data_IF_889280861349
#
_entry.id   IF_889280861349
#
_cell.length_a   1.000
_cell.length_b   1.000
_cell.length_c   1.000
_cell.angle_alpha   90.00
_cell.angle_beta   90.00
_cell.angle_gamma   90.00
#
_symmetry.space_group_name_H-M   'P 1'
#
loop_
_entity.id
_entity.type
_entity.pdbx_description
1 polymer ?
#
# COMPACT_ATOMS: atom_id res chain seq x y z
N UNK A 1 -18.05 -21.52 -0.48
CA UNK A 1 -16.88 -20.93 0.80
C UNK A 1 -16.28 -22.15 1.08
N UNK A 2 -14.63 -21.54 1.06
CA UNK A 2 -13.71 -21.95 1.69
C UNK A 2 -13.24 -21.87 2.87
N UNK A 3 -13.62 -23.03 3.94
CA UNK A 3 -13.18 -22.57 5.34
C UNK A 3 -11.77 -23.09 5.96
N UNK A 4 -11.05 -22.31 6.59
CA UNK A 4 -9.70 -22.95 7.21
C UNK A 4 -9.91 -22.59 8.67
N UNK A 5 -9.05 -23.09 9.34
CA UNK A 5 -8.54 -23.19 10.97
C UNK A 5 -7.35 -21.91 10.83
N UNK A 6 -7.46 -21.78 12.23
CA UNK A 6 -6.76 -21.00 12.87
C UNK A 6 -5.42 -21.88 12.64
N UNK A 7 -5.33 -22.99 12.61
CA UNK A 7 -3.93 -23.97 12.25
C UNK A 7 -3.83 -23.92 10.97
N UNK A 8 -4.46 -23.17 9.76
CA UNK A 8 -3.63 -23.22 8.72
C UNK A 8 -3.56 -21.81 8.27
N UNK A 9 -3.45 -21.31 9.32
CA UNK A 9 -3.08 -19.63 9.26
C UNK A 9 -1.89 -19.34 8.64
N UNK A 10 -0.93 -18.18 7.68
CA UNK A 10 -0.21 -17.94 7.12
C UNK A 10 0.02 -16.78 6.98
N UNK A 11 0.72 -16.31 6.98
CA UNK A 11 1.42 -14.43 6.35
C UNK A 11 0.61 -14.12 5.36
N UNK A 12 -0.16 -13.31 5.37
CA UNK A 12 -0.56 -12.68 4.00
C UNK A 12 -2.44 -13.31 3.72
N UNK A 13 -2.60 -14.27 4.16
CA UNK A 13 -3.84 -15.46 4.25
C UNK A 13 -5.09 -14.33 4.75
N UNK A 14 -6.46 -14.33 4.06
CA UNK A 14 -7.35 -13.09 4.20
C UNK A 14 -7.92 -14.40 5.01
N UNK A 15 -9.43 -14.19 5.69
CA UNK A 15 -10.24 -14.81 6.52
C UNK A 15 -11.47 -13.67 6.85
N UNK A 16 -12.45 -13.70 6.92
CA UNK A 16 -13.61 -13.17 7.69
C UNK A 16 -13.72 -13.35 9.11
N UNK A 17 -13.93 -12.04 9.82
CA UNK A 17 -14.05 -12.18 11.28
C UNK A 17 -14.71 -10.98 12.10
N UNK A 18 -16.43 -11.66 12.70
CA UNK A 18 -17.38 -10.62 12.44
C UNK A 18 -17.63 -9.63 11.61
N UNK A 19 -17.62 -10.43 10.53
CA UNK A 19 -18.12 -9.21 9.36
C UNK A 19 -17.08 -8.68 8.73
N UNK A 20 -15.88 -8.55 9.03
CA UNK A 20 -14.62 -7.53 8.36
C UNK A 20 -14.01 -8.72 7.96
N UNK A 21 -12.86 -8.40 7.17
CA UNK A 21 -12.06 -9.00 6.29
C UNK A 21 -10.36 -8.70 7.08
N UNK A 22 -9.83 -9.60 7.52
CA UNK A 22 -8.59 -9.65 8.89
C UNK A 22 -7.48 -10.60 7.34
N UNK A 23 -6.41 -9.62 7.29
CA UNK A 23 -5.50 -10.25 7.09
C UNK A 23 -4.02 -10.84 8.11
N UNK A 24 -3.85 -11.79 7.83
CA UNK A 24 -2.65 -12.54 9.00
C UNK A 24 -1.18 -12.17 8.57
N UNK A 25 -0.68 -10.91 9.74
CA UNK A 25 0.57 -10.58 8.84
C UNK A 25 1.46 -11.29 10.22
N UNK A 26 0.93 -11.80 11.39
CA UNK A 26 2.18 -12.83 11.69
C UNK A 26 1.61 -13.64 12.45
N UNK A 27 1.91 -14.94 13.15
CA UNK A 27 1.06 -16.50 13.52
C UNK A 27 2.03 -16.44 14.07
N UNK A 28 1.81 -17.26 15.49
CA UNK A 28 3.08 -18.10 16.18
C UNK A 28 2.32 -19.36 16.73
N UNK A 29 2.41 -20.61 16.83
CA UNK A 29 2.05 -21.85 17.06
C UNK A 29 2.74 -22.28 18.90
N UNK A 30 1.91 -22.38 19.25
CA UNK A 30 2.14 -22.32 20.99
C UNK A 30 1.59 -23.39 21.41
N UNK A 31 2.60 -24.53 21.89
CA UNK A 31 2.52 -25.08 22.57
C UNK A 31 2.96 -25.24 24.02
N UNK A 32 2.28 -24.73 24.79
CA UNK A 32 2.68 -24.81 26.12
C UNK A 32 2.93 -25.79 27.17
N UNK A 33 3.83 -26.20 27.79
CA UNK A 33 4.13 -27.22 28.20
C UNK A 33 2.63 -28.26 29.31
N UNK A 34 2.00 -27.32 29.54
CA UNK A 34 0.76 -27.17 30.53
C UNK A 34 -0.29 -26.46 30.15
N UNK A 35 -1.50 -27.20 29.23
CA UNK A 35 -2.24 -26.41 28.76
C UNK A 35 -2.86 -26.35 27.48
N UNK A 36 -3.50 -26.12 26.71
CA UNK A 36 -4.21 -26.53 25.78
C UNK A 36 -3.23 -25.51 24.59
N UNK A 37 -3.14 -25.82 23.35
CA UNK A 37 -2.28 -25.30 22.27
C UNK A 37 -3.22 -23.94 21.57
N UNK A 38 -2.64 -23.21 21.13
CA UNK A 38 -3.12 -22.11 20.52
C UNK A 38 -2.22 -21.51 19.12
N UNK A 39 -2.96 -20.76 18.45
CA UNK A 39 -2.11 -20.16 17.79
C UNK A 39 -2.18 -18.05 17.65
N UNK A 40 -1.47 -17.59 18.44
CA UNK A 40 -1.20 -16.30 18.30
C UNK A 40 -1.06 -15.48 17.16
N UNK A 41 -2.47 -15.11 16.87
CA UNK A 41 -2.10 -14.48 15.41
C UNK A 41 -2.71 -12.66 15.76
N UNK A 42 -1.48 -12.01 15.09
CA UNK A 42 -1.03 -10.47 14.79
C UNK A 42 -2.22 -10.49 13.46
N UNK A 43 -3.05 -9.67 13.40
CA UNK A 43 -4.43 -9.69 12.25
C UNK A 43 -3.96 -8.36 11.82
N UNK A 44 -4.51 -7.85 10.55
CA UNK A 44 -4.43 -6.65 10.45
C UNK A 44 -6.62 -5.97 9.56
N UNK A 45 -6.91 -5.80 9.94
CA UNK A 45 -8.49 -5.17 9.60
C UNK A 45 -7.99 -4.35 7.56
N UNK A 46 -8.46 -5.67 7.03
CA UNK A 46 -7.96 -4.73 5.34
C UNK A 46 -8.75 -3.41 4.55
N UNK A 47 -9.84 -2.86 5.56
CA UNK A 47 -10.39 -2.23 4.87
C UNK A 47 -10.08 -0.86 6.10
N UNK A 48 -9.75 -0.97 7.64
CA UNK A 48 -9.74 -0.08 8.11
C UNK A 48 -7.92 0.13 8.58
N UNK A 49 -7.16 -1.18 8.49
CA UNK A 49 -5.35 -0.98 8.46
C UNK A 49 -5.21 -0.86 9.69
N UNK A 50 -6.43 -1.41 10.69
CA UNK A 50 -6.31 -1.43 11.88
C UNK A 50 -5.31 -2.57 12.40
N UNK A 51 -4.36 -2.94 13.37
CA UNK A 51 -3.63 -3.70 13.53
C UNK A 51 -3.87 -4.35 15.03
N UNK A 52 -4.58 -6.14 14.83
CA UNK A 52 -4.68 -6.47 16.52
C UNK A 52 -3.82 -7.74 16.80
N UNK A 53 -4.11 -8.31 17.58
CA UNK A 53 -3.63 -9.38 18.33
C UNK A 53 -4.37 -10.50 18.97
N UNK A 54 -4.61 -11.43 18.52
CA UNK A 54 -5.47 -12.56 19.64
C UNK A 54 -5.06 -13.59 19.43
N UNK A 55 -5.23 -14.75 20.01
CA UNK A 55 -5.09 -16.25 20.42
C UNK A 55 -5.91 -17.06 19.79
N UNK A 56 -5.97 -17.67 19.17
CA UNK A 56 -7.26 -18.75 18.36
C UNK A 56 -6.79 -20.20 19.35
N UNK A 57 -7.83 -20.90 19.56
CA UNK A 57 -8.03 -22.50 19.29
C UNK A 57 -7.44 -23.00 17.68
N UNK A 58 -6.53 -23.76 17.64
CA UNK A 58 -5.84 -24.65 16.19
C UNK A 58 -6.93 -24.94 15.56
N UNK A 59 -7.76 -25.22 16.42
CA UNK A 59 -9.44 -25.97 15.11
C UNK A 59 -10.58 -24.80 14.80
N UNK A 60 -10.45 -23.21 15.52
CA UNK A 60 -11.27 -22.52 15.07
C UNK A 60 -11.45 -22.81 13.57
N UNK A 61 -12.67 -22.54 13.21
CA UNK A 61 -12.92 -22.35 11.81
C UNK A 61 -13.39 -20.43 11.86
N UNK A 62 -12.66 -20.40 10.10
CA UNK A 62 -13.32 -19.28 9.74
C UNK A 62 -13.55 -19.14 7.83
N UNK A 63 -14.33 -18.29 7.28
CA UNK A 63 -14.28 -18.27 5.92
C UNK A 63 -13.70 -17.68 5.49
N UNK A 64 -12.39 -18.34 4.41
CA UNK A 64 -11.73 -17.89 3.80
C UNK A 64 -12.06 -16.73 3.02
N UNK A 65 -11.72 -15.44 3.09
CA UNK A 65 -11.89 -14.15 2.45
C UNK A 65 -10.76 -14.10 0.88
N UNK A 66 -11.53 -14.24 0.21
CA UNK A 66 -10.97 -14.03 -1.55
C UNK A 66 -10.85 -12.02 -1.72
N UNK A 67 -9.51 -11.54 -1.88
CA UNK A 67 -9.65 -10.01 -2.09
C UNK A 67 -10.03 -10.41 -3.97
N UNK A 68 -10.59 -9.59 -4.54
CA UNK A 68 -10.17 -9.08 -5.65
C UNK A 68 -9.52 -8.33 -5.64
N UNK A 69 -8.05 -8.45 -6.87
CA UNK A 69 -7.14 -7.57 -7.24
C UNK A 69 -7.47 -6.98 -8.63
N UNK A 70 -7.77 -6.24 -8.89
CA UNK A 70 -8.29 -5.63 -10.49
C UNK A 70 -7.04 -4.43 -10.79
N UNK A 71 -6.28 -4.88 -12.01
CA UNK A 71 -4.92 -3.82 -12.73
C UNK A 71 -6.20 -2.63 -12.79
N UNK A 72 -5.97 -1.60 -12.54
CA UNK A 72 -6.87 -0.06 -13.22
C UNK A 72 -5.92 0.88 -12.68
N UNK A 73 -5.72 1.69 -14.41
CA UNK A 73 -5.19 2.51 -14.52
C UNK A 73 -5.82 3.81 -14.08
N UNK A 74 -4.98 4.80 -13.17
CA UNK A 74 -5.21 5.99 -12.76
C UNK A 74 -5.65 7.25 -14.43
N UNK A 75 -6.86 7.55 -14.42
CA UNK A 75 -8.01 8.20 -15.33
C UNK A 75 -7.46 9.98 -15.24
N UNK A 76 -8.47 10.08 -14.16
CA UNK A 76 -8.57 11.85 -13.79
C UNK A 76 -9.06 11.76 -12.31
N UNK A 77 -9.12 13.05 -11.94
CA UNK A 77 -10.13 13.53 -10.53
C UNK A 77 -10.63 14.61 -11.44
N UNK A 78 -11.92 14.56 -10.38
CA UNK A 78 -13.07 15.78 -10.49
C UNK A 78 -12.98 16.92 -9.26
N UNK A 79 -12.02 16.52 -8.26
CA UNK A 79 -11.88 17.48 -7.15
C UNK A 79 -12.60 16.55 -6.19
N UNK A 80 -13.93 15.69 -6.02
CA UNK A 80 -14.14 14.70 -5.23
C UNK A 80 -13.77 13.46 -5.67
N UNK A 81 -14.04 12.94 -6.69
CA UNK A 81 -13.33 11.56 -6.80
C UNK A 81 -12.02 11.18 -7.81
N UNK A 82 -11.44 10.13 -7.77
CA UNK A 82 -10.96 9.66 -8.42
C UNK A 82 -10.63 8.95 -9.27
N UNK A 83 -11.15 8.53 -10.64
CA UNK A 83 -11.76 7.68 -11.81
C UNK A 83 -10.29 6.68 -12.48
N UNK A 84 -10.51 5.41 -12.31
CA UNK A 84 -9.75 4.65 -12.56
C UNK A 84 -10.63 3.44 -13.32
N UNK A 85 -9.79 3.65 -14.57
CA UNK A 85 -10.02 3.04 -15.96
C UNK A 85 -9.34 1.24 -15.74
N UNK A 86 -10.56 0.34 -15.68
CA UNK A 86 -10.25 -1.31 -15.47
C UNK A 86 -9.59 -1.80 -17.13
N UNK A 87 -8.37 -2.30 -16.69
CA UNK A 87 -7.72 -2.80 -18.02
C UNK A 87 -8.27 -3.76 -18.98
N UNK A 88 -9.38 -4.42 -18.32
CA UNK A 88 -9.62 -6.00 -19.22
C UNK A 88 -11.25 -5.17 -19.67
N UNK A 89 -12.55 -4.56 -18.83
CA UNK A 89 -13.71 -3.86 -19.24
C UNK A 89 -13.55 -2.77 -19.72
N UNK A 90 -12.73 -1.63 -19.30
CA UNK A 90 -12.59 -0.08 -19.30
C UNK A 90 -13.99 0.38 -18.74
N UNK A 91 -14.38 -0.29 -18.31
CA UNK A 91 -14.73 0.34 -17.23
C UNK A 91 -14.04 1.34 -15.81
N UNK A 92 -15.38 2.70 -15.86
CA UNK A 92 -14.92 3.64 -15.10
C UNK A 92 -15.20 3.16 -13.68
N UNK A 93 -14.56 3.36 -13.03
CA UNK A 93 -14.61 3.03 -11.23
C UNK A 93 -14.34 4.13 -10.48
N UNK A 94 -15.26 5.37 -9.72
CA UNK A 94 -15.00 6.26 -8.96
C UNK A 94 -14.24 5.67 -7.33
N UNK A 95 -13.22 6.46 -7.07
CA UNK A 95 -12.94 6.13 -5.45
C UNK A 95 -12.82 7.37 -5.24
N UNK A 96 -13.15 7.57 -4.03
CA UNK A 96 -12.78 8.75 -2.98
C UNK A 96 -11.19 8.63 -2.18
N UNK A 97 -11.55 10.02 -2.18
CA UNK A 97 -9.94 9.88 -1.26
C UNK A 97 -8.98 9.25 -0.33
N UNK A 98 -10.12 8.61 0.50
CA UNK A 98 -9.85 8.03 1.57
C UNK A 98 -9.61 6.58 1.53
N UNK A 99 -9.97 5.90 0.35
CA UNK A 99 -9.57 4.52 -0.19
C UNK A 99 -8.23 4.70 -0.95
N UNK A 100 -7.28 5.56 -1.27
CA UNK A 100 -6.57 5.71 -2.08
C UNK A 100 -5.44 5.59 -1.44
N UNK A 101 -5.09 5.98 0.05
CA UNK A 101 -3.97 6.08 0.80
C UNK A 101 -2.86 6.97 0.37
N UNK A 102 -2.37 6.78 1.43
CA UNK A 102 -0.79 8.12 0.93
C UNK A 102 0.27 8.23 0.06
N UNK A 103 0.60 6.25 -0.54
CA UNK A 103 1.57 6.30 -2.00
C UNK A 103 0.54 7.07 -2.97
N UNK A 104 -0.42 7.18 -3.04
CA UNK A 104 -1.01 7.86 -4.14
C UNK A 104 -0.76 9.33 -4.71
N UNK A 105 0.05 9.77 -3.67
CA UNK A 105 0.83 11.50 -3.67
C UNK A 105 1.48 11.35 -4.95
N UNK A 106 2.15 10.38 -5.43
CA UNK A 106 3.30 9.98 -6.39
C UNK A 106 2.63 9.33 -7.31
N UNK A 107 1.46 9.06 -7.56
CA UNK A 107 0.88 8.67 -9.35
C UNK A 107 0.61 9.65 -9.84
N UNK A 108 0.97 9.22 -11.24
CA UNK A 108 0.74 9.95 -12.12
C UNK A 108 -0.77 9.47 -13.27
N UNK A 109 -1.39 10.43 -13.83
CA UNK A 109 -2.80 9.45 -15.14
C UNK A 109 -1.65 8.64 -15.58
N UNK A 110 -2.70 7.07 -16.09
CA UNK A 110 -2.32 5.98 -16.59
C UNK A 110 -1.34 5.58 -15.89
N UNK A 111 -1.14 5.44 -14.53
CA UNK A 111 -0.66 4.61 -14.30
C UNK A 111 -1.23 3.84 -13.44
N UNK A 112 -0.60 2.25 -13.43
CA UNK A 112 -1.54 1.04 -13.15
C UNK A 112 -1.41 0.79 -11.91
N UNK A 113 -2.87 0.46 -11.32
CA UNK A 113 -2.59 0.68 -9.70
C UNK A 113 -3.56 -0.74 -9.58
N UNK A 114 -3.17 -1.55 -8.08
CA UNK A 114 -4.62 -2.61 -8.05
C UNK A 114 -5.60 -1.81 -7.29
N UNK A 115 -6.82 -2.12 -7.65
CA UNK A 115 -7.53 -1.67 -7.08
C UNK A 115 -8.33 -3.05 -6.30
N UNK A 116 -8.65 -3.12 -4.78
CA UNK A 116 -8.76 -4.24 -3.92
C UNK A 116 -10.37 -3.89 -3.84
N UNK A 117 -11.05 -5.05 -4.14
CA UNK A 117 -12.18 -5.56 -3.35
C UNK A 117 -13.02 -6.53 -2.97
N UNK A 118 -13.87 -6.37 -2.21
CA UNK A 118 -14.19 -7.84 -1.66
C UNK A 118 -15.83 -8.05 -1.50
N UNK A 119 -16.54 -8.69 -2.20
CA UNK A 119 -17.99 -9.06 -2.29
C UNK A 119 -18.35 -8.12 -3.63
N UNK A 120 -17.59 -7.30 -4.30
CA UNK A 120 -18.24 -6.71 -4.99
C UNK A 120 -18.04 -5.02 -4.60
N UNK A 121 -17.36 -4.51 -3.20
CA UNK A 121 -17.20 -3.85 -2.48
C UNK A 121 -15.57 -3.00 -2.46
N UNK A 122 -15.50 -2.23 -3.22
CA UNK A 122 -13.74 -1.89 -3.43
C UNK A 122 -13.52 -0.65 -1.74
N UNK A 123 -12.27 -1.33 -1.18
CA UNK A 123 -12.32 -0.78 0.17
C UNK A 123 -10.54 -0.20 0.18
N UNK A 124 -10.07 -0.16 -0.78
CA UNK A 124 -8.57 0.25 -0.91
C UNK A 124 -8.16 0.16 -2.36
N UNK A 125 -6.40 0.78 -2.10
CA UNK A 125 -5.71 0.93 -3.40
C UNK A 125 -4.32 0.36 -3.40
N UNK A 126 -3.73 -0.60 -4.02
CA UNK A 126 -2.63 -0.73 -3.63
C UNK A 126 -1.37 0.04 -5.10
N UNK A 127 -0.85 1.17 -4.95
CA UNK A 127 0.25 1.22 -5.80
C UNK A 127 1.37 0.90 -5.97
N UNK A 128 1.79 0.97 -7.46
CA UNK A 128 3.33 0.63 -7.21
C UNK A 128 4.02 1.30 -6.18
N UNK A 129 5.30 0.26 -5.97
CA UNK A 129 6.05 0.53 -4.56
C UNK A 129 6.95 1.66 -5.20
N UNK A 130 7.68 1.92 -6.56
CA UNK A 130 8.25 2.77 -7.11
C UNK A 130 7.63 3.38 -8.21
N UNK A 131 8.17 4.79 -8.31
CA UNK A 131 7.55 6.15 -9.29
C UNK A 131 9.03 6.55 -9.79
N UNK A 132 9.13 6.70 -11.50
CA UNK A 132 9.75 7.48 -11.75
C UNK A 132 9.01 9.24 -11.91
N UNK A 133 9.92 9.85 -11.25
CA UNK A 133 8.90 11.61 -11.40
C UNK A 133 9.86 12.48 -11.71
N UNK A 134 9.80 13.26 -12.39
CA UNK A 134 10.64 14.80 -12.86
C UNK A 134 10.77 15.55 -11.64
N UNK A 135 11.86 16.09 -11.10
CA UNK A 135 11.81 17.21 -10.27
C UNK A 135 11.13 18.11 -10.76
N UNK A 136 10.49 19.20 -10.10
CA UNK A 136 9.48 20.61 -11.08
C UNK A 136 10.35 21.53 -9.70
N UNK A 137 10.55 21.41 -8.63
CA UNK A 137 11.17 22.42 -7.88
C UNK A 137 12.62 21.59 -6.75
N UNK A 138 13.03 22.74 -6.73
CA UNK A 138 14.12 22.81 -5.50
C UNK A 138 15.31 23.38 -5.42
N UNK A 139 16.02 23.55 -4.29
CA UNK A 139 16.89 24.63 -4.48
C UNK A 139 18.27 24.04 -4.72
N UNK A 140 18.82 24.96 -5.16
CA UNK A 140 20.17 25.26 -5.92
C UNK A 140 20.96 24.31 -4.32
N UNK A 141 22.15 23.43 -5.13
CA UNK A 141 22.87 22.28 -4.16
C UNK A 141 23.91 23.68 -4.12
N UNK A 142 23.57 24.31 -2.91
CA UNK A 142 25.39 25.01 -2.40
C UNK A 142 26.42 24.46 -2.21
N UNK A 143 27.14 24.61 -2.64
CA UNK A 143 28.71 23.98 -2.68
C UNK A 143 29.36 24.61 -1.70
N UNK A 144 29.02 23.88 -0.46
CA UNK A 144 29.90 23.91 1.23
C UNK A 144 29.34 23.44 2.25
N UNK A 145 28.75 22.94 2.27
CA UNK A 145 28.48 22.17 3.17
C UNK A 145 29.33 20.56 2.95
N UNK A 146 30.47 19.84 3.56
CA UNK A 146 31.06 18.52 3.51
C UNK A 146 30.31 17.41 4.22
N UNK A 147 29.17 18.06 4.82
CA UNK A 147 28.39 16.58 5.53
C UNK A 147 27.90 15.58 4.48
N UNK A 148 28.31 14.37 4.22
CA UNK A 148 28.59 13.38 3.62
C UNK A 148 26.71 12.98 3.94
N UNK A 149 25.98 13.16 3.36
CA UNK A 149 24.10 12.87 3.22
C UNK A 149 23.75 14.05 3.60
N UNK A 150 23.70 15.35 3.47
CA UNK A 150 22.65 16.38 3.35
C UNK A 150 22.17 16.47 2.43
N UNK A 151 20.17 16.31 2.55
CA UNK A 151 19.56 16.46 1.92
C UNK A 151 18.64 17.60 1.67
N UNK A 152 18.03 17.59 0.49
CA UNK A 152 17.20 19.13 0.68
C UNK A 152 16.10 18.68 0.20
N UNK A 153 14.85 19.52 0.21
CA UNK A 153 13.17 19.55 -0.17
C UNK A 153 13.67 19.34 -1.84
N UNK A 154 12.93 18.94 -2.20
CA UNK A 154 12.59 18.69 -3.88
C UNK A 154 10.99 18.60 -3.89
N UNK A 155 9.99 18.79 -4.92
CA UNK A 155 8.88 18.89 -5.33
C UNK A 155 8.57 18.18 -6.55
N UNK A 156 8.11 17.29 -6.69
CA UNK A 156 7.98 16.27 -8.17
C UNK A 156 6.79 16.72 -8.52
N UNK A 157 6.77 16.17 -9.96
CA UNK A 157 5.52 16.57 -10.87
C UNK A 157 3.86 16.08 -10.44
N UNK A 158 4.34 15.51 -9.45
CA UNK A 158 2.85 15.25 -9.27
C UNK A 158 2.43 16.31 -7.77
N UNK A 159 3.37 17.26 -7.56
CA UNK A 159 3.26 18.37 -6.62
C UNK A 159 3.76 18.10 -4.83
N UNK A 160 4.17 16.60 -5.07
CA UNK A 160 4.79 15.76 -3.68
C UNK A 160 6.18 16.16 -3.34
N UNK A 161 6.34 16.47 -2.26
CA UNK A 161 7.45 16.96 -1.19
C UNK A 161 8.33 15.62 -1.27
N UNK A 162 9.19 15.58 -1.45
CA UNK A 162 10.33 14.17 -1.07
C UNK A 162 11.88 15.16 -0.90
N UNK A 163 12.75 14.53 -0.01
CA UNK A 163 14.20 14.50 0.39
C UNK A 163 14.99 14.06 -1.00
N UNK A 164 16.04 15.23 -1.34
CA UNK A 164 16.65 14.34 -2.72
C UNK A 164 18.49 14.95 -2.04
N UNK A 165 19.06 14.23 -2.62
CA UNK A 165 20.67 14.54 -2.19
C UNK A 165 21.08 15.71 -3.15
N UNK A 166 21.85 16.65 -2.62
CA UNK A 166 22.25 18.37 -3.40
C UNK A 166 22.43 18.42 -4.77
N UNK A 167 23.18 16.92 -5.28
CA UNK A 167 23.47 16.99 -6.59
C UNK A 167 22.29 16.80 -7.30
N UNK A 168 21.11 16.49 -7.16
CA UNK A 168 19.75 16.64 -7.80
C UNK A 168 18.95 18.41 -8.53
N UNK A 169 18.55 18.36 -9.40
CA UNK A 169 18.33 19.59 -9.60
C UNK A 169 17.20 19.56 -10.52
N UNK A 170 16.64 20.81 -11.10
CA UNK A 170 15.00 20.61 -11.72
C UNK A 170 14.75 19.88 -13.08
N UNK A 171 14.27 19.17 -13.44
CA UNK A 171 14.16 18.41 -14.94
C UNK A 171 14.67 16.96 -14.52
N UNK A 172 15.31 16.29 -13.39
CA UNK A 172 15.87 15.31 -13.04
C UNK A 172 14.44 14.26 -13.06
N UNK A 173 14.82 13.42 -13.61
CA UNK A 173 14.27 12.00 -13.09
C UNK A 173 14.79 11.31 -11.94
N UNK A 174 13.77 10.83 -11.11
CA UNK A 174 14.36 10.23 -9.68
C UNK A 174 13.34 9.19 -9.40
N UNK A 175 13.89 8.36 -9.21
CA UNK A 175 12.75 6.67 -8.77
C UNK A 175 12.36 7.09 -7.21
N UNK A 176 11.22 7.10 -6.51
CA UNK A 176 11.10 7.11 -5.33
C UNK A 176 10.02 6.20 -4.63
N UNK A 177 10.26 5.56 -3.69
CA UNK A 177 9.59 4.49 -3.04
C UNK A 177 8.11 5.04 -2.76
N UNK A 178 7.22 4.75 -3.01
CA UNK A 178 5.86 5.63 -3.07
C UNK A 178 5.52 5.00 -1.35
N UNK A 179 5.78 3.73 -0.76
CA UNK A 179 5.34 3.47 0.41
C UNK A 179 6.24 4.60 1.52
N UNK A 180 7.14 5.04 1.08
CA UNK A 180 7.73 5.89 2.45
C UNK A 180 8.32 7.26 2.18
N UNK A 181 8.14 7.80 0.76
CA UNK A 181 8.31 8.97 -0.29
C UNK A 181 10.03 8.89 -0.02
N UNK A 182 10.90 7.87 0.20
CA UNK A 182 12.32 8.60 0.30
C UNK A 182 12.70 8.51 -1.26
N UNK A 183 13.72 9.13 -1.49
CA UNK A 183 14.16 8.86 -3.12
C UNK A 183 15.35 7.57 -2.47
N UNK A 184 15.51 6.47 -3.90
CA UNK A 184 16.02 5.64 -4.40
C UNK A 184 17.36 5.47 -5.29
N UNK A 185 16.92 6.50 -6.25
CA UNK A 185 17.86 7.11 -7.22
C UNK A 185 17.57 7.84 -8.07
N UNK A 186 18.46 8.65 -9.05
CA UNK A 186 18.32 8.90 -10.39
C UNK A 186 17.94 8.34 -11.22
N UNK A 187 17.20 8.42 -12.23
CA UNK A 187 16.83 7.59 -13.65
C UNK A 187 17.96 8.27 -14.51
N UNK A 188 18.49 7.52 -15.33
CA UNK A 188 19.10 7.42 -16.39
C UNK A 188 18.63 8.08 -17.64
#
# INVERSE_FOLDING_TARGET
MATITAGDFRNGKTFEMDGKVMQVVEFQHVKPGKGAAFVRTKMRNVVTGAVTETSFNPTAKFEEAFVDRRDMAYSYNDGDLYYFMDQETYDMVPLNKELLGDAFRFITENTVCKVLSYKGSVFGLECPNFMDLEVTETEPGLAGNTATNTLKPATVQTGAEVKVPLFINIGDKITIDTRTGEYIGRCK
#
